data_IF_012969703322
#
_entry.id   IF_012969703322
#
_cell.length_a   1.000
_cell.length_b   1.000
_cell.length_c   1.000
_cell.angle_alpha   90.00
_cell.angle_beta   90.00
_cell.angle_gamma   90.00
#
_symmetry.space_group_name_H-M   'P 1'
#
loop_
_entity.id
_entity.type
_entity.pdbx_description
1 polymer ?
#
# COMPACT_ATOMS: atom_id res chain seq x y z
N UNK A 1 3.77 -6.95 -13.02
CA UNK A 1 3.09 -6.13 -12.10
C UNK A 1 4.13 -5.72 -11.22
N UNK A 2 4.82 -6.87 -10.42
CA UNK A 2 5.47 -6.43 -9.18
C UNK A 2 5.51 -6.81 -8.18
N UNK A 3 4.19 -8.49 -8.58
CA UNK A 3 3.90 -9.04 -6.67
C UNK A 3 4.65 -10.35 -6.79
N UNK A 4 6.26 -10.10 -7.66
CA UNK A 4 7.06 -11.50 -7.24
C UNK A 4 8.35 -10.85 -7.51
N UNK A 5 9.47 -10.85 -7.24
CA UNK A 5 10.70 -10.57 -7.82
C UNK A 5 11.16 -11.98 -8.58
N UNK A 6 12.43 -11.14 -9.24
CA UNK A 6 12.93 -12.43 -9.99
C UNK A 6 13.48 -13.58 -9.41
N UNK A 7 13.11 -14.75 -10.23
CA UNK A 7 13.90 -15.99 -9.54
C UNK A 7 13.30 -16.44 -8.17
N UNK A 8 11.92 -16.28 -7.55
CA UNK A 8 11.66 -16.35 -6.67
C UNK A 8 9.97 -16.80 -6.98
N UNK A 9 9.76 -17.46 -5.85
CA UNK A 9 8.02 -17.94 -5.79
C UNK A 9 7.29 -17.72 -4.22
N UNK A 10 6.75 -16.52 -3.86
CA UNK A 10 6.75 -16.83 -2.67
C UNK A 10 5.03 -15.86 -2.47
N UNK A 11 4.61 -15.74 -4.59
CA UNK A 11 3.40 -14.83 -4.65
C UNK A 11 2.24 -16.34 -4.54
N UNK A 12 1.17 -16.64 -3.45
CA UNK A 12 0.67 -17.29 -3.69
C UNK A 12 -0.83 -17.08 -4.44
N UNK A 13 -0.77 -17.87 -5.78
CA UNK A 13 -1.92 -18.02 -6.70
C UNK A 13 -3.17 -18.86 -6.86
N UNK A 14 -4.25 -18.84 -6.29
CA UNK A 14 -4.86 -19.63 -5.59
C UNK A 14 -6.38 -19.78 -6.34
N UNK A 15 -5.98 -19.25 -7.82
CA UNK A 15 -7.08 -19.32 -8.45
C UNK A 15 -6.55 -19.80 -10.19
N UNK A 16 -7.64 -20.25 -10.88
CA UNK A 16 -7.43 -20.64 -12.21
C UNK A 16 -6.40 -19.61 -13.14
N UNK A 17 -5.56 -20.16 -13.90
CA UNK A 17 -5.01 -19.38 -15.24
C UNK A 17 -5.87 -18.25 -15.49
N UNK A 18 -7.01 -18.29 -15.80
CA UNK A 18 -7.74 -17.51 -16.39
C UNK A 18 -8.38 -16.44 -15.28
N UNK A 19 -8.16 -16.90 -14.33
CA UNK A 19 -8.65 -15.88 -13.21
C UNK A 19 -7.58 -14.93 -12.52
N UNK A 20 -6.49 -15.47 -12.84
CA UNK A 20 -4.71 -14.57 -12.59
C UNK A 20 -4.54 -14.03 -13.39
N UNK A 21 -4.83 -14.58 -14.87
CA UNK A 21 -4.48 -13.41 -16.11
C UNK A 21 -5.29 -11.93 -15.94
N UNK A 22 -6.45 -12.26 -15.27
CA UNK A 22 -7.30 -11.28 -15.17
C UNK A 22 -7.66 -10.28 -14.10
N UNK A 23 -6.72 -10.85 -12.59
CA UNK A 23 -6.35 -10.15 -11.70
C UNK A 23 -5.26 -9.20 -12.05
N UNK A 24 -4.23 -10.13 -12.42
CA UNK A 24 -3.26 -9.12 -13.14
C UNK A 24 -3.01 -7.79 -13.54
N UNK A 25 -4.17 -8.60 -14.71
CA UNK A 25 -4.06 -7.44 -15.85
C UNK A 25 -5.20 -6.16 -14.85
N UNK A 26 -5.99 -6.37 -14.23
CA UNK A 26 -6.65 -4.97 -13.49
C UNK A 26 -5.74 -4.44 -12.30
N UNK A 27 -4.53 -5.45 -12.22
CA UNK A 27 -3.99 -4.67 -10.96
C UNK A 27 -3.02 -3.52 -11.60
N UNK A 28 -2.38 -2.99 -10.40
CA UNK A 28 -2.07 -2.10 -10.59
C UNK A 28 0.02 -2.44 -10.64
N UNK A 29 0.79 -1.50 -11.03
CA UNK A 29 2.10 -2.26 -11.02
C UNK A 29 2.74 -1.44 -9.53
N UNK A 30 2.98 -2.82 -8.72
CA UNK A 30 3.43 -2.68 -7.33
C UNK A 30 4.41 -1.73 -7.36
N UNK A 31 5.81 -1.79 -7.81
CA UNK A 31 7.39 -0.99 -7.58
C UNK A 31 6.81 0.76 -8.04
N UNK A 32 5.61 0.98 -8.23
CA UNK A 32 5.29 2.49 -8.71
C UNK A 32 4.62 3.29 -7.71
N UNK A 33 3.90 2.64 -6.73
CA UNK A 33 3.11 2.73 -5.91
C UNK A 33 3.74 2.60 -4.89
N UNK A 34 4.81 1.72 -4.73
CA UNK A 34 5.45 1.67 -3.28
C UNK A 34 6.95 3.00 -3.34
N UNK A 35 7.26 3.61 -4.64
CA UNK A 35 7.71 4.47 -4.86
C UNK A 35 6.76 5.94 -4.79
N UNK A 36 5.93 5.56 -4.91
CA UNK A 36 4.74 7.05 -4.49
C UNK A 36 4.20 6.80 -2.83
N UNK A 37 4.13 6.15 -2.44
CA UNK A 37 4.25 5.37 -0.65
C UNK A 37 5.24 5.88 -0.16
N UNK A 38 6.98 5.98 -0.52
CA UNK A 38 8.14 6.39 -0.04
C UNK A 38 7.73 7.81 0.38
N UNK A 39 7.53 8.77 -0.76
CA UNK A 39 6.75 10.24 -0.95
C UNK A 39 6.55 10.58 0.01
N UNK A 40 5.08 9.84 0.16
CA UNK A 40 4.36 10.18 1.45
C UNK A 40 4.67 9.83 2.76
N UNK A 41 5.47 9.20 2.56
CA UNK A 41 6.29 8.76 4.26
C UNK A 41 6.13 9.58 4.78
N UNK A 42 6.79 10.87 4.72
CA UNK A 42 7.13 11.79 5.98
C UNK A 42 5.85 12.40 6.31
N UNK A 43 4.78 12.67 5.14
CA UNK A 43 3.73 13.37 5.29
C UNK A 43 2.90 13.19 5.97
N UNK A 44 2.74 11.53 6.16
CA UNK A 44 1.88 10.73 6.89
C UNK A 44 2.33 11.04 7.77
N UNK A 45 3.71 10.38 8.49
CA UNK A 45 4.26 10.49 9.70
C UNK A 45 4.10 11.73 10.49
N UNK A 46 3.77 12.87 9.83
CA UNK A 46 3.43 14.45 9.84
C UNK A 46 2.30 14.30 10.29
N UNK A 47 0.98 14.07 9.79
CA UNK A 47 -0.54 13.52 9.87
C UNK A 47 -0.93 13.17 10.81
N UNK A 48 0.08 11.88 11.27
CA UNK A 48 -0.38 11.03 12.51
C UNK A 48 0.04 11.56 13.58
N UNK A 49 1.46 12.57 13.79
CA UNK A 49 1.92 13.30 14.70
C UNK A 49 0.67 14.07 15.46
N UNK A 50 0.38 15.12 14.22
CA UNK A 50 -0.47 16.25 14.36
C UNK A 50 -1.93 15.29 15.06
N UNK A 51 -2.13 14.16 14.33
CA UNK A 51 -3.47 13.37 15.09
C UNK A 51 -3.27 13.11 16.14
N UNK A 52 -2.40 12.46 17.08
CA UNK A 52 -1.93 12.23 18.04
C UNK A 52 -2.01 13.29 19.27
N UNK A 53 -1.28 14.65 18.67
CA UNK A 53 -1.77 15.75 19.68
C UNK A 53 -3.06 16.09 19.78
N UNK A 54 -3.59 16.18 18.57
CA UNK A 54 -5.02 16.07 19.35
C UNK A 54 -5.74 15.77 19.73
N UNK A 55 -5.80 14.25 19.82
CA UNK A 55 -6.22 13.53 20.38
C UNK A 55 -5.68 13.48 21.97
N UNK A 56 -4.84 14.04 22.27
CA UNK A 56 -3.77 14.12 23.57
C UNK A 56 -4.45 15.52 23.68
N UNK A 57 -4.71 16.76 23.58
CA UNK A 57 -5.05 17.70 23.65
C UNK A 57 -6.82 18.09 24.46
N UNK A 58 -7.11 16.50 24.62
CA UNK A 58 -8.36 16.33 24.53
C UNK A 58 -9.93 16.88 23.75
N UNK A 59 -9.36 16.63 22.66
CA UNK A 59 -9.99 16.06 21.73
C UNK A 59 -11.34 17.63 21.73
N UNK A 60 -11.38 18.45 21.03
CA UNK A 60 -12.25 20.15 20.72
C UNK A 60 -12.73 19.16 19.64
N UNK A 61 -14.04 18.71 20.00
CA UNK A 61 -15.16 18.13 19.06
C UNK A 61 -15.78 19.18 18.84
N UNK A 62 -15.84 19.50 17.27
CA UNK A 62 -16.88 20.10 16.97
C UNK A 62 -17.62 19.03 15.63
#
# INVERSE_FOLDING_TARGET
MGFEAPQTYQFRIPVSDTQAYRQFGNSVVVPVFAAVAKLLEPKIHQAVTLRQRETADGGRSR
#
